data_IF_302973785015
#
_entry.id   IF_302973785015
#
_cell.length_a   1.000
_cell.length_b   1.000
_cell.length_c   1.000
_cell.angle_alpha   90.00
_cell.angle_beta   90.00
_cell.angle_gamma   90.00
#
_symmetry.space_group_name_H-M   'P 1'
#
loop_
_entity.id
_entity.type
_entity.pdbx_description
1 polymer ?
#
# COMPACT_ATOMS: atom_id res chain seq x y z
N UNK A 1 -43.94 -14.39 -60.24
CA UNK A 1 -42.49 -13.85 -60.06
C UNK A 1 -42.55 -13.09 -58.67
N UNK A 2 -42.20 -13.72 -57.40
CA UNK A 2 -42.28 -13.22 -56.36
C UNK A 2 -40.67 -12.50 -55.74
N UNK A 3 -40.76 -11.43 -55.94
CA UNK A 3 -39.67 -10.93 -54.70
C UNK A 3 -40.04 -10.68 -53.33
N UNK A 4 -39.35 -12.49 -52.88
CA UNK A 4 -39.22 -12.34 -51.41
C UNK A 4 -37.62 -12.22 -50.92
N UNK A 5 -37.71 -10.77 -50.12
CA UNK A 5 -37.15 -10.38 -48.92
C UNK A 5 -35.54 -11.02 -48.74
N UNK A 6 -34.35 -10.70 -49.32
CA UNK A 6 -33.08 -11.17 -49.02
C UNK A 6 -32.37 -10.08 -47.48
N UNK A 7 -33.27 -9.73 -46.74
CA UNK A 7 -32.72 -8.22 -45.91
C UNK A 7 -32.74 -9.09 -44.58
N UNK A 8 -33.12 -10.59 -44.29
CA UNK A 8 -33.57 -11.16 -43.06
C UNK A 8 -31.62 -11.72 -42.67
N UNK A 9 -31.17 -12.09 -44.34
CA UNK A 9 -29.77 -12.86 -43.94
C UNK A 9 -28.66 -11.52 -43.63
N UNK A 10 -29.23 -10.27 -44.48
CA UNK A 10 -28.32 -9.19 -44.01
C UNK A 10 -28.39 -8.90 -42.89
N UNK A 11 -29.36 -8.74 -41.83
CA UNK A 11 -29.36 -8.53 -40.52
C UNK A 11 -28.49 -9.99 -39.95
N UNK A 12 -28.59 -11.27 -39.99
CA UNK A 12 -28.14 -12.21 -39.35
C UNK A 12 -26.74 -11.87 -39.24
N UNK A 13 -25.91 -11.76 -40.23
CA UNK A 13 -24.58 -10.99 -40.49
C UNK A 13 -23.72 -10.09 -39.75
N UNK A 14 -25.12 -8.55 -39.68
CA UNK A 14 -24.74 -7.87 -38.47
C UNK A 14 -24.38 -8.66 -37.01
N UNK A 15 -25.13 -9.17 -36.34
CA UNK A 15 -25.24 -9.92 -35.45
C UNK A 15 -24.25 -11.28 -35.38
N UNK A 16 -23.76 -11.33 -36.33
CA UNK A 16 -22.52 -12.83 -36.09
C UNK A 16 -21.61 -12.61 -35.81
N UNK A 17 -20.68 -11.38 -35.91
CA UNK A 17 -19.03 -10.86 -35.47
C UNK A 17 -19.43 -9.79 -34.62
N UNK A 18 -19.10 -10.58 -33.09
CA UNK A 18 -18.26 -9.96 -32.22
C UNK A 18 -17.51 -9.53 -32.79
N UNK A 19 -17.40 -7.82 -33.48
CA UNK A 19 -16.03 -7.49 -33.22
C UNK A 19 -15.89 -7.04 -31.67
N UNK A 20 -14.60 -8.04 -32.09
CA UNK A 20 -13.60 -8.09 -30.42
C UNK A 20 -13.00 -6.78 -30.87
N UNK A 21 -13.07 -5.87 -30.71
CA UNK A 21 -12.59 -4.53 -30.36
C UNK A 21 -11.59 -5.02 -29.19
N UNK A 22 -10.21 -4.98 -29.50
CA UNK A 22 -9.22 -5.42 -28.41
C UNK A 22 -9.18 -3.63 -28.47
N UNK A 23 -9.40 -3.26 -27.14
CA UNK A 23 -9.50 -1.63 -26.51
C UNK A 23 -8.17 -1.49 -26.51
N UNK A 24 -7.69 -2.52 -25.66
CA UNK A 24 -6.17 -2.50 -24.82
C UNK A 24 -5.02 -3.56 -25.37
N UNK A 25 -4.03 -3.79 -25.58
CA UNK A 25 -3.23 -5.21 -25.88
C UNK A 25 -2.92 -5.23 -24.52
N UNK A 26 -3.23 -5.99 -23.46
CA UNK A 26 -3.21 -6.01 -21.96
C UNK A 26 -1.96 -7.81 -22.10
N UNK A 27 -1.66 -7.95 -23.21
CA UNK A 27 -0.09 -8.91 -22.98
C UNK A 27 1.20 -7.80 -23.08
N UNK A 28 1.21 -6.75 -23.25
CA UNK A 28 2.18 -5.87 -23.40
C UNK A 28 2.25 -5.09 -21.70
N UNK A 29 1.12 -5.22 -20.67
CA UNK A 29 1.47 -4.99 -19.48
C UNK A 29 1.25 -5.34 -18.45
N UNK A 30 2.35 -5.94 -17.94
CA UNK A 30 2.51 -6.91 -16.43
C UNK A 30 1.04 -6.83 -15.64
N UNK A 31 0.62 -8.37 -15.25
CA UNK A 31 0.02 -8.61 -14.14
C UNK A 31 0.80 -8.65 -13.05
N UNK A 32 -0.01 -8.58 -12.02
CA UNK A 32 0.96 -8.51 -10.65
C UNK A 32 1.29 -10.18 -10.54
N UNK A 33 0.94 -10.99 -11.28
CA UNK A 33 1.16 -12.13 -11.01
C UNK A 33 2.56 -12.73 -11.86
N UNK A 34 3.02 -11.84 -12.59
CA UNK A 34 4.08 -11.11 -14.13
C UNK A 34 4.96 -10.25 -13.63
N UNK A 35 4.86 -10.04 -12.36
CA UNK A 35 5.74 -8.84 -11.68
C UNK A 35 6.14 -9.60 -10.65
N UNK A 36 7.39 -10.08 -10.55
CA UNK A 36 7.52 -11.37 -9.29
C UNK A 36 7.42 -10.29 -8.06
N UNK A 37 7.93 -9.17 -7.72
CA UNK A 37 8.17 -8.52 -6.24
C UNK A 37 6.51 -8.50 -5.64
N UNK A 38 5.29 -7.86 -7.19
CA UNK A 38 3.93 -8.20 -6.39
C UNK A 38 3.65 -9.34 -5.94
N UNK A 39 4.09 -10.22 -6.96
CA UNK A 39 2.96 -11.68 -6.65
C UNK A 39 4.05 -12.39 -5.10
N UNK A 40 5.63 -12.02 -5.37
CA UNK A 40 5.70 -12.37 -3.95
C UNK A 40 4.89 -11.64 -2.32
N UNK A 41 5.15 -10.60 -2.37
CA UNK A 41 4.33 -9.69 -1.45
C UNK A 41 2.82 -10.46 -0.81
N UNK A 42 2.25 -10.41 -2.72
CA UNK A 42 0.41 -10.82 -2.84
C UNK A 42 0.31 -11.95 -2.10
N UNK A 43 1.70 -13.37 -1.72
CA UNK A 43 1.57 -14.25 -1.28
C UNK A 43 1.50 -14.65 0.12
N UNK A 44 1.65 -13.57 0.77
CA UNK A 44 1.83 -13.33 2.29
C UNK A 44 0.28 -13.74 3.18
N UNK A 45 0.37 -15.19 3.38
CA UNK A 45 -1.29 -15.26 4.33
C UNK A 45 -0.85 -15.25 5.88
N UNK A 46 0.52 -15.41 6.43
CA UNK A 46 0.86 -15.19 7.83
C UNK A 46 1.80 -13.99 8.28
N UNK A 47 1.37 -13.84 9.43
CA UNK A 47 2.84 -12.41 9.47
C UNK A 47 3.99 -12.59 9.52
N UNK A 48 4.43 -11.75 9.01
CA UNK A 48 6.43 -11.69 8.67
C UNK A 48 6.84 -11.98 9.54
N UNK A 49 6.09 -11.56 10.58
CA UNK A 49 7.11 -11.75 12.64
C UNK A 49 7.77 -10.69 12.95
N UNK A 50 7.56 -9.70 12.58
CA UNK A 50 8.42 -8.64 13.01
C UNK A 50 7.90 -8.14 14.64
N UNK A 51 9.08 -8.05 15.14
CA UNK A 51 9.12 -7.37 16.76
C UNK A 51 9.98 -6.10 16.68
N UNK A 52 9.80 -5.22 17.32
CA UNK A 52 10.19 -3.98 17.88
C UNK A 52 11.47 -4.14 18.94
N UNK A 53 13.23 -4.05 19.14
CA UNK A 53 13.76 -4.27 20.02
C UNK A 53 13.80 -3.12 21.21
N UNK A 54 13.13 -2.90 22.15
CA UNK A 54 13.28 -2.24 22.97
C UNK A 54 14.49 -1.52 23.64
N UNK A 55 15.62 -2.38 23.12
CA UNK A 55 16.64 -1.46 23.88
C UNK A 55 17.61 -0.60 23.04
N UNK A 56 16.78 -0.32 21.59
CA UNK A 56 17.47 0.67 20.36
C UNK A 56 16.69 1.38 20.59
N UNK A 57 15.68 2.03 21.41
CA UNK A 57 14.51 3.22 21.46
C UNK A 57 15.54 4.49 21.44
N UNK A 58 15.88 5.28 20.85
CA UNK A 58 16.05 6.81 20.87
C UNK A 58 15.24 7.92 20.18
N UNK A 59 15.46 8.55 20.85
CA UNK A 59 14.63 9.75 21.01
C UNK A 59 15.60 11.11 20.90
N UNK A 60 14.72 12.02 19.66
CA UNK A 60 15.52 13.28 19.88
C UNK A 60 14.97 14.37 18.94
N UNK A 61 14.21 15.22 19.83
CA UNK A 61 13.42 16.01 19.40
C UNK A 61 12.19 15.99 18.60
N UNK A 62 11.86 15.97 17.37
CA UNK A 62 11.02 15.26 16.87
C UNK A 62 10.90 13.65 16.24
N UNK A 63 12.55 13.15 16.61
CA UNK A 63 12.30 12.30 15.48
C UNK A 63 12.77 11.19 16.92
N UNK A 64 11.93 9.85 16.61
CA UNK A 64 12.14 8.63 17.50
C UNK A 64 12.39 7.53 16.56
N UNK A 65 13.51 7.00 16.88
CA UNK A 65 13.84 6.09 16.59
C UNK A 65 14.13 4.65 17.16
N UNK A 66 13.90 3.32 16.67
CA UNK A 66 14.03 2.24 17.05
C UNK A 66 14.25 1.12 15.83
N UNK A 67 15.12 -0.07 16.27
CA UNK A 67 15.17 -1.06 15.26
C UNK A 67 14.21 -2.46 15.56
N UNK A 68 13.34 -3.11 14.22
CA UNK A 68 12.40 -4.20 13.86
C UNK A 68 13.37 -5.33 13.72
N UNK A 69 13.00 -6.46 13.97
CA UNK A 69 13.73 -7.45 13.77
C UNK A 69 12.42 -8.66 13.39
N UNK A 70 12.82 -9.51 12.74
CA UNK A 70 12.26 -11.21 11.93
C UNK A 70 13.51 -12.27 11.65
N UNK A 71 12.81 -13.06 11.52
CA UNK A 71 13.94 -13.99 11.73
C UNK A 71 14.49 -13.80 10.20
N UNK A 72 14.15 -12.74 9.33
CA UNK A 72 14.96 -12.58 7.79
C UNK A 72 16.45 -11.51 8.19
N UNK A 73 15.93 -10.22 8.76
CA UNK A 73 16.48 -9.26 8.72
C UNK A 73 16.20 -8.34 10.34
N UNK A 74 16.92 -7.34 10.17
CA UNK A 74 16.92 -6.07 10.55
C UNK A 74 16.66 -4.50 9.93
N UNK A 75 15.75 -4.28 10.21
CA UNK A 75 15.40 -3.00 10.08
C UNK A 75 15.43 -1.50 11.05
N UNK A 76 15.71 -0.35 10.45
CA UNK A 76 15.37 0.75 11.32
C UNK A 76 13.79 1.84 10.84
N UNK A 77 13.10 1.90 11.74
CA UNK A 77 12.05 2.89 12.12
C UNK A 77 12.71 4.06 12.36
N UNK A 78 12.09 5.16 11.77
CA UNK A 78 11.96 6.62 12.27
C UNK A 78 10.69 6.69 12.19
N UNK A 79 10.17 7.55 13.09
CA UNK A 79 8.66 7.65 13.72
C UNK A 79 9.61 9.80 13.90
N UNK A 80 8.58 10.32 12.85
CA UNK A 80 8.70 11.51 12.75
C UNK A 80 7.75 12.81 12.70
N UNK A 81 7.73 13.92 13.72
CA UNK A 81 6.87 14.88 14.18
C UNK A 81 6.95 15.93 13.04
N UNK A 82 6.10 16.20 12.47
CA UNK A 82 5.74 17.24 11.53
C UNK A 82 4.64 18.36 12.43
N UNK A 83 4.97 19.68 11.20
CA UNK A 83 4.14 20.79 11.70
C UNK A 83 2.61 20.24 11.32
N UNK A 84 1.78 21.17 11.31
CA UNK A 84 0.42 20.83 10.94
C UNK A 84 -0.26 18.99 11.37
N UNK A 85 0.17 19.10 12.42
CA UNK A 85 -1.07 17.87 13.02
C UNK A 85 -0.31 16.36 12.03
N UNK A 86 1.21 16.47 11.15
CA UNK A 86 1.35 15.33 10.11
C UNK A 86 2.43 14.57 11.09
N UNK A 87 2.34 12.82 10.77
CA UNK A 87 3.45 12.17 11.00
C UNK A 87 4.10 11.34 10.26
N UNK A 88 5.16 11.14 9.66
CA UNK A 88 5.87 10.62 9.21
C UNK A 88 6.20 9.05 9.82
N UNK A 89 6.19 8.17 9.03
CA UNK A 89 6.84 6.50 9.18
C UNK A 89 7.44 6.02 8.24
N UNK A 90 9.13 6.01 8.24
CA UNK A 90 9.79 5.37 7.47
C UNK A 90 10.46 3.76 8.32
N UNK A 91 10.11 3.13 7.52
CA UNK A 91 11.11 1.97 7.66
C UNK A 91 11.83 1.28 6.37
N UNK A 92 13.43 1.40 6.70
CA UNK A 92 14.54 1.55 6.07
C UNK A 92 15.16 0.47 6.52
N UNK A 93 16.39 -0.02 5.89
CA UNK A 93 17.80 -1.17 5.96
C UNK A 93 18.60 0.05 6.87
N UNK A 94 19.29 -1.03 7.65
CA UNK A 94 19.82 0.20 8.79
C UNK A 94 21.18 0.65 8.40
N UNK A 95 21.77 1.31 8.76
CA UNK A 95 23.22 1.85 8.12
C UNK A 95 24.06 1.22 7.50
N UNK A 96 24.34 -0.38 8.02
CA UNK A 96 25.46 -1.20 7.35
C UNK A 96 24.77 -1.40 6.22
N UNK A 97 23.75 -1.14 5.53
CA UNK A 97 23.52 -1.91 4.21
C UNK A 97 24.07 -1.24 3.10
N UNK A 98 24.20 -2.38 2.12
CA UNK A 98 25.61 -1.83 1.10
C UNK A 98 25.42 -0.92 0.17
N UNK A 99 24.20 -0.43 0.51
CA UNK A 99 23.51 0.21 -0.79
C UNK A 99 22.39 1.27 -0.32
N UNK A 100 21.99 2.85 -0.33
CA UNK A 100 20.84 3.65 0.24
C UNK A 100 19.58 3.58 -0.66
N UNK A 101 18.67 3.35 -0.06
CA UNK A 101 17.31 3.32 -0.21
C UNK A 101 16.97 4.61 -0.93
N UNK A 102 15.73 4.76 -2.06
CA UNK A 102 16.24 5.81 -2.85
C UNK A 102 14.95 6.85 -1.90
N UNK A 103 14.95 7.78 -1.84
CA UNK A 103 13.81 8.67 -1.23
C UNK A 103 13.71 9.84 -2.31
N UNK A 104 12.37 9.95 -3.24
CA UNK A 104 12.27 10.83 -3.69
C UNK A 104 12.07 12.56 -3.27
N UNK A 105 12.88 12.73 -3.09
CA UNK A 105 12.88 14.41 -2.57
C UNK A 105 12.69 15.29 -3.43
N UNK A 106 12.74 14.96 -4.82
CA UNK A 106 12.36 16.44 -5.78
C UNK A 106 11.24 16.35 -5.85
N UNK A 107 10.51 15.12 -4.93
CA UNK A 107 8.88 15.83 -5.25
C UNK A 107 8.34 16.92 -3.99
N UNK A 108 9.41 17.06 -2.85
CA UNK A 108 9.09 17.93 -2.03
C UNK A 108 9.09 19.23 -2.66
N UNK A 109 8.37 20.27 -2.36
CA UNK A 109 9.00 21.50 -2.27
C UNK A 109 9.48 22.01 -1.39
N UNK A 110 9.45 21.66 -0.37
CA UNK A 110 10.79 22.08 0.64
C UNK A 110 10.50 21.05 1.52
N UNK A 111 12.14 20.57 1.96
CA UNK A 111 11.54 19.64 3.58
C UNK A 111 10.91 19.72 4.50
N UNK A 112 9.89 19.07 4.86
CA UNK A 112 8.83 19.39 6.28
C UNK A 112 9.26 19.72 7.12
N UNK A 113 8.98 20.56 7.85
CA UNK A 113 9.34 20.93 9.13
C UNK A 113 8.95 19.88 10.02
N UNK A 114 10.68 19.75 10.71
CA UNK A 114 9.80 19.08 12.17
C UNK A 114 9.34 19.32 13.02
N UNK A 115 8.29 19.22 14.24
CA UNK A 115 8.12 19.74 15.40
C UNK A 115 8.16 18.46 16.49
N UNK A 116 8.73 19.14 17.62
CA UNK A 116 9.07 18.11 18.88
C UNK A 116 8.18 17.51 19.89
N UNK A 117 8.15 16.42 19.54
CA UNK A 117 7.46 15.80 19.90
C UNK A 117 7.00 15.93 21.89
N UNK A 118 6.11 16.75 22.10
CA UNK A 118 5.81 17.25 23.44
C UNK A 118 5.79 15.79 24.72
N UNK A 119 5.17 14.74 24.28
CA UNK A 119 5.64 13.73 25.41
C UNK A 119 5.98 12.11 24.33
N UNK A 120 7.29 11.74 24.94
CA UNK A 120 7.51 10.30 24.48
C UNK A 120 7.54 9.80 25.99
N UNK A 121 6.94 8.14 25.73
CA UNK A 121 6.89 7.26 26.96
C UNK A 121 7.17 5.53 26.48
N UNK A 122 8.33 5.80 26.76
CA UNK A 122 8.57 4.34 26.06
C UNK A 122 8.42 3.37 27.39
N UNK A 123 7.41 2.04 27.51
CA UNK A 123 7.09 1.27 28.11
C UNK A 123 7.49 0.02 27.78
N UNK A 124 7.64 -1.14 28.59
CA UNK A 124 7.86 -2.50 28.44
C UNK A 124 7.44 -3.12 26.76
N UNK A 125 6.52 -2.86 26.57
CA UNK A 125 5.33 -3.64 25.69
C UNK A 125 5.04 -2.66 24.26
N UNK A 126 4.96 -1.33 24.79
CA UNK A 126 4.77 -0.53 23.92
C UNK A 126 5.27 1.15 23.94
N UNK A 127 5.44 2.19 22.78
CA UNK A 127 5.80 2.85 22.59
C UNK A 127 4.82 4.58 23.00
N UNK A 128 4.38 5.08 23.55
CA UNK A 128 3.50 6.33 23.31
C UNK A 128 3.72 7.25 22.91
N UNK A 129 3.59 8.08 22.05
CA UNK A 129 4.13 9.24 21.51
C UNK A 129 3.20 10.06 21.23
N UNK A 130 3.23 11.96 21.24
CA UNK A 130 2.06 12.34 21.44
C UNK A 130 2.45 14.09 20.33
N UNK A 131 2.91 14.09 19.54
CA UNK A 131 2.89 14.76 18.71
C UNK A 131 2.98 16.48 19.43
N UNK A 132 3.89 17.31 18.44
CA UNK A 132 4.23 18.65 19.22
C UNK A 132 3.23 19.37 19.77
N UNK A 133 2.13 19.64 18.74
CA UNK A 133 0.72 20.04 18.76
C UNK A 133 -0.50 19.93 19.68
N UNK A 134 0.12 17.99 20.37
CA UNK A 134 -0.83 17.71 21.03
C UNK A 134 -2.26 17.17 20.07
N UNK A 135 -2.43 17.08 19.26
CA UNK A 135 -3.38 16.67 18.12
C UNK A 135 -3.30 15.30 17.75
N UNK A 136 -1.84 14.38 17.66
CA UNK A 136 -1.75 13.32 17.23
C UNK A 136 -1.53 12.57 18.51
N UNK A 137 -1.55 11.41 18.51
CA UNK A 137 -1.21 10.26 19.37
C UNK A 137 -0.94 8.81 18.56
N UNK A 138 0.32 8.54 18.98
CA UNK A 138 0.90 7.29 18.17
C UNK A 138 1.09 6.42 19.66
N UNK A 139 0.97 5.41 18.89
CA UNK A 139 1.20 3.98 19.79
C UNK A 139 2.06 3.01 18.95
N UNK A 140 3.03 2.74 19.80
CA UNK A 140 3.81 1.44 18.53
C UNK A 140 4.26 0.62 19.49
N UNK A 141 2.89 -0.48 19.24
CA UNK A 141 3.15 -1.73 20.09
C UNK A 141 4.32 -2.87 19.49
N UNK A 142 5.09 -3.35 20.43
CA UNK A 142 6.43 -3.82 19.87
C UNK A 142 6.64 -5.48 19.22
N UNK A 143 5.65 -6.06 19.75
CA UNK A 143 5.56 -7.57 19.32
C UNK A 143 3.75 -7.92 20.18
N UNK A 144 3.15 -8.23 18.53
CA UNK A 144 3.58 -8.25 16.79
C UNK A 144 3.98 -6.77 16.67
N UNK A 145 5.15 -6.33 16.00
CA UNK A 145 5.21 -5.04 15.47
C UNK A 145 3.94 -4.55 15.11
N UNK A 146 3.41 -3.20 15.45
CA UNK A 146 2.25 -2.23 15.00
C UNK A 146 2.17 -1.03 15.10
N UNK A 147 1.98 -0.34 14.39
CA UNK A 147 1.66 1.75 14.60
C UNK A 147 0.28 1.50 14.89
N UNK A 148 -0.37 2.46 15.72
CA UNK A 148 -1.64 2.98 15.58
C UNK A 148 -1.34 4.39 15.78
N UNK A 149 -1.95 5.41 14.95
CA UNK A 149 -2.57 6.36 15.14
C UNK A 149 -3.90 6.73 15.55
N UNK A 150 -4.03 7.97 16.48
CA UNK A 150 -4.94 8.37 17.31
C UNK A 150 -5.48 9.78 17.04
N UNK A 151 -6.27 10.37 16.45
CA UNK A 151 -6.67 11.85 16.53
C UNK A 151 -6.45 12.66 17.79
N UNK A 152 -6.95 14.07 17.74
CA UNK A 152 -7.25 14.59 18.59
C UNK A 152 -8.41 14.36 19.48
N UNK A 153 -9.08 14.01 18.71
CA UNK A 153 -10.75 13.59 19.87
C UNK A 153 -10.41 11.84 20.58
N UNK A 154 -8.94 11.46 20.45
CA UNK A 154 -8.07 9.79 20.94
C UNK A 154 -9.51 8.97 20.04
N UNK A 155 -9.58 9.26 18.67
CA UNK A 155 -10.02 8.12 18.14
C UNK A 155 -9.00 7.35 17.43
N UNK A 156 -8.87 6.10 17.14
CA UNK A 156 -8.03 5.41 16.30
C UNK A 156 -8.06 5.28 15.03
N UNK A 157 -7.75 5.69 14.28
CA UNK A 157 -8.06 6.71 12.86
C UNK A 157 -6.91 5.94 11.60
N UNK A 158 -6.14 5.15 12.45
CA UNK A 158 -4.92 4.44 11.20
C UNK A 158 -4.26 3.49 11.89
N UNK A 159 -4.16 1.94 11.49
CA UNK A 159 -2.77 1.27 11.77
C UNK A 159 -2.13 0.91 10.92
N UNK A 160 -0.41 1.09 10.75
CA UNK A 160 0.03 0.17 10.09
C UNK A 160 1.09 -1.05 10.49
N UNK A 161 0.85 -2.36 9.88
CA UNK A 161 1.07 -3.51 9.72
C UNK A 161 0.20 -3.86 10.62
N UNK A 162 -0.98 -4.25 10.73
CA UNK A 162 -2.13 -4.48 11.36
C UNK A 162 -2.01 -5.95 11.13
N UNK A 163 -1.99 -6.79 9.87
CA UNK A 163 -2.11 -7.89 9.58
C UNK A 163 -0.56 -8.41 9.01
N UNK A 164 0.06 -8.06 9.72
CA UNK A 164 1.66 -8.39 9.88
C UNK A 164 2.59 -8.84 8.19
N UNK A 165 2.05 -7.89 6.98
CA UNK A 165 2.25 -7.86 5.70
C UNK A 165 3.89 -7.25 5.47
N UNK A 166 3.94 -6.33 6.85
CA UNK A 166 5.65 -5.58 6.53
C UNK A 166 6.53 -6.53 6.09
N UNK A 167 7.25 -6.87 4.81
CA UNK A 167 8.03 -6.99 4.39
C UNK A 167 9.19 -6.14 3.65
N UNK A 168 10.31 -6.11 3.61
CA UNK A 168 11.59 -5.49 3.02
C UNK A 168 12.27 -6.27 2.83
N UNK A 169 12.99 -6.59 1.23
CA UNK A 169 13.93 -7.39 0.93
C UNK A 169 15.05 -6.65 0.75
N UNK A 170 16.30 -6.95 1.39
CA UNK A 170 17.59 -6.16 2.12
C UNK A 170 18.47 -6.23 0.33
N UNK A 171 19.04 -5.14 -0.20
CA UNK A 171 20.28 -5.00 -0.97
C UNK A 171 21.31 -6.05 -0.80
N UNK A 172 21.79 -7.20 -1.54
CA UNK A 172 22.35 -8.52 -1.10
C UNK A 172 23.55 -8.30 -2.94
N UNK A 173 24.20 -8.95 -2.89
CA UNK A 173 25.38 -9.40 -3.14
C UNK A 173 24.65 -11.06 -3.51
N UNK A 174 24.93 -11.25 -4.83
CA UNK A 174 24.42 -12.88 -5.44
C UNK A 174 25.95 -13.82 -4.81
N UNK A 175 25.36 -14.46 -4.11
CA UNK A 175 25.97 -15.70 -3.52
C UNK A 175 25.98 -16.77 -4.31
N UNK A 176 26.98 -17.56 -4.81
CA UNK A 176 27.06 -18.35 -5.49
C UNK A 176 26.71 -19.81 -4.91
N UNK A 177 25.88 -20.50 -5.43
CA UNK A 177 25.52 -22.11 -5.02
C UNK A 177 24.12 -21.61 -3.82
N UNK A 178 24.19 -20.31 -3.54
CA UNK A 178 22.21 -20.35 -2.91
C UNK A 178 21.16 -20.18 -3.95
N UNK A 179 20.33 -20.70 -3.20
CA UNK A 179 18.87 -20.71 -4.53
C UNK A 179 18.10 -19.25 -3.93
N UNK A 180 17.69 -18.79 -4.96
CA UNK A 180 16.41 -17.75 -4.53
C UNK A 180 15.52 -17.82 -4.83
N UNK A 181 13.87 -16.73 -4.81
CA UNK A 181 12.86 -17.07 -5.22
C UNK A 181 13.14 -16.37 -6.65
N UNK A 182 12.13 -17.31 -7.38
CA UNK A 182 12.06 -16.83 -8.94
C UNK A 182 11.80 -15.26 -9.19
N UNK A 183 12.46 -14.47 -9.95
CA UNK A 183 12.34 -13.53 -10.23
C UNK A 183 12.82 -12.25 -8.87
N UNK A 184 13.61 -13.11 -7.95
CA UNK A 184 14.87 -12.35 -7.11
C UNK A 184 15.94 -11.42 -8.18
N UNK A 185 16.60 -12.24 -8.99
CA UNK A 185 17.74 -11.74 -9.73
C UNK A 185 16.99 -11.48 -11.17
N UNK A 186 17.75 -11.67 -11.74
CA UNK A 186 17.24 -11.84 -13.53
C UNK A 186 16.00 -12.02 -13.64
N UNK A 187 14.85 -10.62 -14.29
CA UNK A 187 13.71 -11.05 -14.55
C UNK A 187 13.78 -10.87 -15.92
N UNK A 188 12.66 -11.68 -16.96
CA UNK A 188 12.49 -11.47 -18.09
C UNK A 188 10.54 -11.15 -18.60
N UNK A 189 10.57 -10.01 -19.28
CA UNK A 189 9.17 -9.66 -19.95
C UNK A 189 9.59 -9.24 -21.32
N UNK A 190 8.67 -10.16 -22.32
CA UNK A 190 8.78 -10.19 -23.58
C UNK A 190 10.03 -10.32 -23.99
N UNK A 191 10.78 -9.24 -24.74
CA UNK A 191 11.87 -9.25 -24.95
C UNK A 191 13.27 -8.02 -24.05
N UNK A 192 12.32 -7.80 -22.90
CA UNK A 192 13.71 -7.15 -22.09
C UNK A 192 13.78 -7.66 -21.16
N UNK A 193 14.98 -7.63 -20.77
CA UNK A 193 15.04 -8.34 -19.16
C UNK A 193 16.32 -7.56 -18.35
N UNK A 194 15.43 -7.51 -17.06
CA UNK A 194 15.67 -6.98 -15.95
C UNK A 194 16.80 -7.70 -15.30
N UNK A 195 18.33 -7.05 -15.03
CA UNK A 195 19.50 -7.86 -14.69
C UNK A 195 19.58 -7.35 -12.99
N UNK A 196 18.50 -7.01 -12.02
CA UNK A 196 18.24 -6.59 -10.64
C UNK A 196 19.36 -6.78 -10.32
N UNK A 197 20.84 -6.11 -9.96
CA UNK A 197 22.35 -6.00 -10.09
C UNK A 197 22.74 -6.35 -8.43
N UNK A 198 21.24 -6.14 -7.35
CA UNK A 198 21.12 -6.08 -5.78
C UNK A 198 20.18 -6.95 -6.06
N UNK A 199 19.98 -7.67 -6.59
CA UNK A 199 18.42 -8.45 -6.22
C UNK A 199 16.89 -7.36 -6.80
N UNK A 200 16.25 -8.61 -6.13
CA UNK A 200 14.54 -7.48 -5.54
C UNK A 200 14.78 -6.90 -4.33
N UNK A 201 14.70 -5.14 -4.61
CA UNK A 201 14.87 -4.42 -3.15
C UNK A 201 13.31 -4.00 -2.87
N UNK A 202 12.43 -5.18 -3.20
CA UNK A 202 10.66 -4.54 -2.88
C UNK A 202 10.19 -4.23 -1.30
N UNK A 203 9.60 -3.72 -1.42
CA UNK A 203 9.33 -2.97 0.12
C UNK A 203 8.07 -3.20 0.49
N UNK A 204 7.02 -3.58 1.19
CA UNK A 204 5.79 -3.41 1.30
C UNK A 204 5.50 -3.36 2.59
N UNK A 205 4.08 -3.20 3.15
CA UNK A 205 3.58 -3.03 4.00
C UNK A 205 1.98 -2.74 4.39
N UNK A 206 0.88 -3.10 5.42
CA UNK A 206 -0.27 -2.98 5.26
C UNK A 206 -0.91 -1.46 6.08
N UNK A 207 -1.51 -0.57 5.48
CA UNK A 207 -2.15 0.46 5.98
C UNK A 207 -3.83 -0.18 6.72
N UNK A 208 -4.01 0.02 7.34
CA UNK A 208 -5.71 -0.23 8.20
C UNK A 208 -6.22 1.47 8.31
N UNK A 209 -7.11 1.63 7.56
CA UNK A 209 -7.87 3.02 7.76
C UNK A 209 -9.26 2.60 8.74
N UNK A 210 -8.87 2.68 10.30
CA UNK A 210 -9.63 2.26 11.10
C UNK A 210 -11.20 3.05 11.25
N UNK A 211 -12.52 2.75 11.29
CA UNK A 211 -14.17 3.28 10.85
C UNK A 211 -14.24 3.70 9.95
N UNK A 212 -13.53 3.70 8.36
CA UNK A 212 -13.49 3.75 7.40
C UNK A 212 -14.73 2.59 6.52
N UNK A 213 -14.79 2.91 5.56
CA UNK A 213 -15.46 1.74 4.69
C UNK A 213 -15.31 2.26 3.77
N UNK A 214 -14.78 2.93 3.16
CA UNK A 214 -14.11 3.51 1.57
C UNK A 214 -12.89 4.24 1.89
N UNK A 215 -12.43 4.11 0.73
CA UNK A 215 -11.47 5.09 0.53
C UNK A 215 -11.47 5.42 -0.81
N UNK A 216 -10.27 6.40 -1.07
CA UNK A 216 -10.27 7.12 -2.45
C UNK A 216 -9.12 6.98 -2.72
N UNK A 217 -8.66 8.05 -4.00
CA UNK A 217 -7.49 8.56 -4.40
C UNK A 217 -6.52 7.08 -5.52
N UNK A 218 -5.24 7.35 -5.21
CA UNK A 218 -4.67 6.69 -6.27
C UNK A 218 -4.50 6.64 -7.48
N UNK A 219 -4.61 7.62 -8.12
CA UNK A 219 -4.88 8.00 -9.20
C UNK A 219 -3.75 7.26 -10.41
N UNK A 220 -3.77 7.48 -11.74
CA UNK A 220 -4.59 7.40 -12.66
C UNK A 220 -5.11 5.95 -12.92
N UNK A 221 -6.53 6.09 -12.63
CA UNK A 221 -7.54 4.59 -12.88
C UNK A 221 -8.10 5.17 -13.67
N UNK A 222 -8.79 4.56 -15.26
CA UNK A 222 -10.30 4.34 -15.62
C UNK A 222 -10.97 3.56 -14.81
N UNK A 223 -11.16 3.94 -13.73
CA UNK A 223 -11.93 3.20 -12.56
C UNK A 223 -13.01 4.70 -11.75
N UNK A 224 -14.13 3.78 -10.60
CA UNK A 224 -15.00 4.60 -10.18
C UNK A 224 -13.35 5.20 -9.00
N UNK A 225 -14.65 6.55 -9.03
CA UNK A 225 -14.04 7.51 -7.71
C UNK A 225 -13.64 6.46 -6.08
N UNK A 226 -14.46 5.70 -5.88
CA UNK A 226 -14.44 4.76 -4.56
C UNK A 226 -13.41 3.95 -5.12
N UNK A 227 -12.45 3.28 -4.10
CA UNK A 227 -11.77 2.23 -4.49
C UNK A 227 -12.11 1.22 -4.15
N UNK A 228 -12.35 0.32 -5.16
CA UNK A 228 -13.12 -1.42 -5.03
C UNK A 228 -12.13 -2.17 -4.26
N UNK A 229 -12.61 -3.57 -3.98
CA UNK A 229 -12.05 -4.62 -3.68
C UNK A 229 -11.13 -5.12 -4.83
N UNK A 230 -9.96 -5.29 -4.42
CA UNK A 230 -8.89 -6.41 -5.50
C UNK A 230 -8.80 -7.77 -4.96
N UNK A 231 -8.65 -7.58 -3.37
CA UNK A 231 -8.26 -8.85 -2.74
C UNK A 231 -9.08 -9.74 -2.99
N UNK A 232 -8.92 -11.34 -3.68
CA UNK A 232 -9.68 -12.10 -4.44
C UNK A 232 -10.36 -11.96 -5.60
N UNK A 233 -10.43 -10.83 -6.19
CA UNK A 233 -11.70 -9.63 -7.31
C UNK A 233 -10.96 -10.19 -8.69
N UNK A 234 -9.66 -8.90 -8.05
CA UNK A 234 -8.57 -8.53 -9.51
C UNK A 234 -7.39 -8.31 -9.34
N UNK A 235 -6.57 -7.84 -10.52
CA UNK A 235 -5.05 -7.34 -10.14
C UNK A 235 -5.37 -6.23 -8.83
N UNK A 236 -4.47 -5.79 -7.94
CA UNK A 236 -4.05 -4.88 -6.98
C UNK A 236 -4.09 -3.16 -8.07
N UNK A 237 -4.35 -2.39 -7.47
CA UNK A 237 -4.20 -0.71 -8.58
C UNK A 237 -2.84 -0.43 -8.61
N UNK A 238 -2.13 -0.60 -9.78
CA UNK A 238 -1.17 -0.41 -10.34
C UNK A 238 -0.77 1.11 -10.12
N UNK A 239 0.34 1.90 -9.88
CA UNK A 239 1.12 3.09 -9.84
C UNK A 239 2.18 2.74 -11.04
N UNK A 240 2.39 2.77 -12.19
CA UNK A 240 3.60 3.01 -13.03
C UNK A 240 2.91 3.72 -14.41
N UNK A 241 3.89 4.79 -14.52
CA UNK A 241 3.66 5.68 -15.77
C UNK A 241 3.38 5.05 -17.02
N UNK A 242 2.95 4.45 -17.81
CA UNK A 242 2.48 3.68 -18.63
C UNK A 242 1.72 4.56 -19.56
N UNK A 243 2.39 4.27 -21.29
CA UNK A 243 1.86 5.21 -22.03
C UNK A 243 0.75 3.55 -22.81
N UNK A 244 -0.53 3.81 -22.23
CA UNK A 244 -1.79 2.50 -22.44
C UNK A 244 -2.99 3.72 -23.38
N UNK A 245 -2.17 3.17 -24.87
CA UNK A 245 -3.36 3.08 -25.68
C UNK A 245 -4.46 2.58 -25.75
N UNK A 246 -5.70 3.24 -26.07
CA UNK A 246 -6.94 2.67 -26.44
C UNK A 246 -7.74 1.82 -24.84
N UNK A 247 -7.35 2.73 -23.47
CA UNK A 247 -7.21 2.01 -21.80
C UNK A 247 -8.82 1.82 -22.09
N UNK A 248 -9.17 0.35 -21.40
CA UNK A 248 -10.28 0.10 -20.88
C UNK A 248 -11.02 0.61 -19.48
N UNK A 249 -12.21 0.55 -19.63
CA UNK A 249 -12.87 1.36 -18.36
C UNK A 249 -13.25 0.40 -16.82
N UNK A 250 -13.36 0.62 -16.09
CA UNK A 250 -13.51 -0.60 -14.68
C UNK A 250 -12.51 -1.37 -14.70
N UNK A 251 -11.11 -0.75 -14.59
CA UNK A 251 -10.30 -1.53 -14.43
C UNK A 251 -9.11 -1.06 -13.64
N UNK A 252 -8.18 -1.49 -12.94
CA UNK A 252 -7.08 -1.10 -12.02
C UNK A 252 -5.72 -1.24 -12.57
N UNK A 253 -5.67 -1.29 -14.21
CA UNK A 253 -4.44 -1.16 -14.46
C UNK A 253 -3.74 0.63 -14.26
N UNK A 254 -2.74 0.53 -15.06
CA UNK A 254 -1.94 2.29 -14.31
C UNK A 254 -1.91 2.67 -15.83
N UNK A 255 -2.19 3.97 -15.66
CA UNK A 255 -2.02 4.66 -17.09
C UNK A 255 -1.10 5.88 -17.13
N UNK A 256 -1.32 6.81 -16.97
CA UNK A 256 -0.36 7.99 -17.14
C UNK A 256 0.45 8.60 -16.44
N UNK A 257 -0.23 8.80 -14.96
CA UNK A 257 0.34 9.70 -13.29
C UNK A 257 -0.13 8.13 -12.94
N UNK A 258 1.01 8.71 -11.81
CA UNK A 258 0.92 7.94 -10.39
C UNK A 258 1.00 8.89 -9.64
N UNK A 259 0.36 8.95 -8.44
CA UNK A 259 -0.06 9.70 -7.34
C UNK A 259 -0.38 8.94 -5.93
N UNK A 260 0.72 8.37 -5.33
CA UNK A 260 0.35 7.33 -3.79
C UNK A 260 -0.30 8.25 -3.19
N UNK A 261 -1.40 8.69 -3.29
CA UNK A 261 -1.52 9.24 -2.10
C UNK A 261 -3.30 8.65 -1.85
N UNK A 262 -3.70 8.00 -0.53
CA UNK A 262 -4.70 7.69 -0.21
C UNK A 262 -5.64 8.35 0.65
N UNK A 263 -6.92 8.24 0.16
CA UNK A 263 -8.20 9.49 1.64
C UNK A 263 -8.85 8.18 1.83
N UNK A 264 -9.08 8.34 3.37
CA UNK A 264 -10.23 7.74 3.45
C UNK A 264 -11.11 8.77 4.73
N UNK A 265 -12.74 8.52 4.15
CA UNK A 265 -13.59 10.06 4.72
C UNK A 265 -14.46 9.05 4.95
N UNK A 266 -15.12 9.51 6.15
CA UNK A 266 -16.99 9.58 6.74
C UNK A 266 -17.30 10.77 7.51
N UNK A 267 -18.36 10.94 7.46
CA UNK A 267 -19.26 12.38 7.60
C UNK A 267 -18.30 13.13 8.24
N UNK A 268 -17.71 12.97 9.71
CA UNK A 268 -17.15 14.14 10.40
C UNK A 268 -15.65 13.52 10.87
N UNK A 269 -14.84 12.71 9.67
CA UNK A 269 -13.67 12.69 9.89
C UNK A 269 -13.28 12.01 8.40
N UNK A 270 -11.79 12.78 8.36
CA UNK A 270 -10.83 12.32 7.15
C UNK A 270 -9.81 11.81 7.46
N UNK A 271 -8.87 10.91 7.15
CA UNK A 271 -7.32 10.43 6.98
C UNK A 271 -6.80 10.30 5.85
N UNK A 272 -5.50 10.75 5.66
CA UNK A 272 -4.85 10.79 3.92
C UNK A 272 -3.48 10.08 4.53
N UNK A 273 -3.05 9.19 3.66
CA UNK A 273 -1.80 8.52 3.78
C UNK A 273 -1.26 8.82 2.38
N UNK A 274 0.26 9.35 2.49
CA UNK A 274 0.75 9.55 1.16
C UNK A 274 1.79 8.51 1.31
N UNK A 275 1.81 7.45 0.62
CA UNK A 275 2.85 6.51 0.36
C UNK A 275 4.00 6.87 -0.14
N UNK A 276 4.72 8.11 0.25
CA UNK A 276 6.61 8.56 -0.68
C UNK A 276 7.12 8.28 -0.97
N UNK A 277 7.07 6.81 -2.50
CA UNK A 277 7.66 6.08 -3.00
C UNK A 277 7.33 6.49 -4.29
N UNK A 278 8.48 6.42 -5.50
CA UNK A 278 8.74 6.65 -6.85
C UNK A 278 8.56 5.34 -7.27
N UNK A 279 8.82 4.58 -6.93
CA UNK A 279 9.14 3.36 -8.01
C UNK A 279 7.81 2.37 -8.14
N UNK A 280 7.73 1.30 -9.57
CA UNK A 280 6.51 0.51 -9.39
C UNK A 280 6.02 0.46 -8.35
N UNK A 281 4.58 0.70 -8.20
CA UNK A 281 3.98 0.03 -6.71
C UNK A 281 2.71 -0.47 -7.30
N UNK A 282 1.96 -1.24 -6.30
CA UNK A 282 0.88 -2.39 -6.00
C UNK A 282 0.25 -1.94 -5.33
N UNK A 283 -0.89 -1.62 -5.09
CA UNK A 283 -1.61 -2.06 -4.08
C UNK A 283 -2.84 -2.22 -3.81
N UNK A 284 -2.96 -3.31 -2.76
CA UNK A 284 -4.59 -4.12 -3.04
C UNK A 284 -5.20 -3.79 -1.77
N UNK A 285 -6.46 -3.12 -2.00
CA UNK A 285 -7.38 -2.89 -1.43
C UNK A 285 -8.18 -3.70 -0.80
N UNK A 286 -9.05 -3.97 0.43
CA UNK A 286 -9.86 -4.44 0.84
C UNK A 286 -11.11 -3.90 1.77
N UNK A 287 -12.14 -3.56 1.90
CA UNK A 287 -13.11 -3.13 3.14
C UNK A 287 -13.71 -4.15 3.93
N UNK A 288 -13.89 -4.42 5.00
CA UNK A 288 -14.72 -4.94 5.95
C UNK A 288 -15.73 -5.50 6.13
N UNK A 289 -16.51 -4.20 5.47
CA UNK A 289 -18.19 -4.16 5.13
C UNK A 289 -18.39 -5.01 3.68
N UNK A 290 -17.76 -4.71 2.99
CA UNK A 290 -18.00 -4.85 1.48
C UNK A 290 -17.23 -6.57 1.04
N UNK A 291 -16.55 -6.78 1.87
CA UNK A 291 -15.69 -8.26 1.73
C UNK A 291 -16.34 -9.46 2.43
N UNK A 292 -17.04 -8.62 3.39
CA UNK A 292 -18.46 -9.73 3.71
C UNK A 292 -19.07 -10.08 3.24
N UNK A 293 -18.35 -11.53 1.87
CA UNK A 293 -19.88 -11.69 0.98
C UNK A 293 -21.02 -12.71 1.93
N UNK A 294 -21.65 -13.34 1.21
CA UNK A 294 -22.75 -13.91 1.36
C UNK A 294 -22.93 -14.99 2.70
N UNK A 295 -21.65 -15.68 2.79
CA UNK A 295 -21.38 -16.25 3.97
C UNK A 295 -20.49 -15.72 5.15
N UNK A 296 -20.10 -14.18 5.10
CA UNK A 296 -19.74 -13.64 6.41
C UNK A 296 -20.74 -13.02 6.91
N UNK A 297 -22.14 -12.91 6.09
CA UNK A 297 -23.43 -12.44 6.95
C UNK A 297 -23.95 -13.64 7.78
N UNK A 298 -23.68 -14.99 7.47
CA UNK A 298 -24.53 -15.96 8.21
C UNK A 298 -23.75 -16.38 9.30
N UNK A 299 -22.40 -16.10 8.89
CA UNK A 299 -20.85 -16.31 10.55
C UNK A 299 -21.19 -15.22 11.49
N UNK A 300 -21.63 -13.89 10.87
CA UNK A 300 -21.67 -13.07 11.98
C UNK A 300 -22.72 -12.95 12.82
N UNK A 301 -23.89 -13.50 12.35
CA UNK A 301 -25.40 -14.09 13.05
C UNK A 301 -25.49 -15.34 14.11
N UNK A 302 -24.76 -15.82 13.74
CA UNK A 302 -23.89 -16.90 14.46
C UNK A 302 -23.11 -17.23 15.83
N UNK A 303 -22.41 -16.34 15.43
CA UNK A 303 -21.05 -16.49 16.53
C UNK A 303 -20.63 -14.86 17.07
N UNK A 304 -21.68 -13.67 16.68
CA UNK A 304 -21.61 -12.60 18.12
C UNK A 304 -20.69 -11.63 17.13
N UNK A 305 -20.47 -11.71 16.30
CA UNK A 305 -19.63 -10.32 15.72
C UNK A 305 -17.93 -10.04 16.02
N UNK A 306 -17.06 -10.65 15.34
CA UNK A 306 -16.00 -10.15 15.33
C UNK A 306 -15.74 -9.11 14.77
N UNK A 307 -14.67 -8.31 15.62
CA UNK A 307 -14.03 -7.14 15.02
C UNK A 307 -15.63 -5.99 14.01
N UNK A 308 -16.55 -5.40 15.16
CA UNK A 308 -17.75 -4.77 14.62
C UNK A 308 -17.42 -3.39 14.33
N UNK A 309 -15.94 -2.95 14.36
CA UNK A 309 -15.16 -1.69 14.02
C UNK A 309 -14.88 -1.46 12.28
N UNK A 310 -15.93 -1.26 11.26
CA UNK A 310 -15.04 -1.00 10.07
C UNK A 310 -14.25 -0.49 9.73
N UNK A 311 -13.31 -1.09 8.74
CA UNK A 311 -12.16 -0.80 8.38
C UNK A 311 -11.68 -1.61 6.85
N UNK A 312 -10.81 0.21 6.23
CA UNK A 312 -10.73 -0.46 4.46
C UNK A 312 -8.89 -0.43 4.92
N UNK A 313 -9.22 -1.67 4.44
CA UNK A 313 -7.44 -1.74 4.35
C UNK A 313 -6.34 -1.41 3.02
N UNK A 314 -5.03 -1.03 3.21
CA UNK A 314 -4.75 -1.27 1.76
C UNK A 314 -2.99 -1.45 2.28
N UNK A 315 -3.16 -2.84 1.41
CA UNK A 315 -1.56 -3.54 1.17
C UNK A 315 -0.68 -2.77 0.33
N UNK A 316 0.26 -1.90 0.54
CA UNK A 316 0.98 -1.32 -0.35
C UNK A 316 2.29 -1.92 -0.32
N UNK A 317 2.86 -2.10 -2.16
CA UNK A 317 4.07 -2.86 -2.44
C UNK A 317 4.74 -2.37 -3.66
N UNK A 318 5.95 -2.00 -3.32
CA UNK A 318 6.71 -0.87 -3.91
C UNK A 318 7.98 -2.29 -4.78
N UNK A 319 8.68 -1.52 -5.51
CA UNK A 319 9.72 -2.34 -6.04
C UNK A 319 11.15 -2.14 -5.67
N UNK A 320 11.33 -0.74 -5.08
CA UNK A 320 12.30 0.19 -4.76
C UNK A 320 11.94 0.86 -3.49
N UNK A 321 12.96 1.55 -3.43
CA UNK A 321 12.55 2.65 -2.44
C UNK A 321 12.55 2.20 -1.09
N UNK A 322 12.46 2.86 -0.04
CA UNK A 322 12.38 2.62 1.65
C UNK A 322 10.34 2.97 1.65
N UNK A 323 10.00 2.20 2.74
CA UNK A 323 8.57 2.25 3.06
C UNK A 323 8.85 3.54 3.91
N UNK A 324 7.99 4.91 3.41
CA UNK A 324 7.98 5.93 3.68
C UNK A 324 6.33 6.76 3.74
N UNK A 325 5.44 6.88 4.76
CA UNK A 325 4.02 7.23 4.67
C UNK A 325 4.11 8.41 5.53
N UNK A 326 3.86 9.47 4.76
CA UNK A 326 2.96 10.22 5.90
C UNK A 326 1.39 10.52 6.17
N UNK A 327 1.05 10.87 7.39
CA UNK A 327 -0.07 10.25 7.51
C UNK A 327 -0.31 11.62 7.95
N UNK A 328 -2.14 12.56 6.96
CA UNK A 328 -2.83 13.60 7.42
C UNK A 328 -3.96 13.28 8.12
N UNK A 329 -4.33 13.45 9.16
CA UNK A 329 -5.24 13.19 10.25
C UNK A 329 -6.36 13.99 10.28
N UNK A 330 -6.55 14.74 8.99
CA UNK A 330 -7.91 16.05 9.16
C UNK A 330 -7.98 16.83 10.07
N UNK A 331 -8.82 16.98 11.11
CA UNK A 331 -10.43 16.65 10.69
C UNK A 331 -11.29 15.99 9.77
N UNK A 332 -11.17 17.01 8.72
CA UNK A 332 -11.83 17.60 7.42
C UNK A 332 -11.24 17.46 6.25
N UNK A 333 -11.85 16.73 5.13
CA UNK A 333 -10.97 16.98 3.52
C UNK A 333 -10.47 18.35 3.47
N UNK A 334 -10.83 19.31 3.91
CA UNK A 334 -10.26 20.68 3.78
C UNK A 334 -9.51 20.98 5.26
N UNK A 335 -7.87 20.56 5.05
CA UNK A 335 -6.76 21.29 5.64
C UNK A 335 -7.30 22.41 6.08
N UNK A 336 -6.80 22.86 7.85
CA UNK A 336 -7.35 24.48 8.34
C UNK A 336 -5.91 25.19 7.83
#
# INVERSE_FOLDING_TARGET
MAAGTNWLASLLLLFATPLAVEMVKRDEFKTCDQSAFCKQHRAIKEPTGYELLANSISHNGAVWTARLQNSQNTLKLNLVGLVDSTVRVQIDEPETAIRKRYVPNPALVAIPEELKFSKVVNGAQEAKILSGDKKVKVVVTYKPFLISIFNEFGELIAQVNRDGKLKVEEFRTKEEGKEYPDGFWEERFRSFTDNKPHGSSSVGVDVSFVSFKTAYGLPEHADSFALRNTVGNTDPYRLYNLDVFEYELNNPMALYVSIPYILAHRANRSVGALWFNAAETWIDTQSSVTSKGLFGKVYDKVTGGGDNVPHFDAHFISEAGLVDIFFFVGPTVKGK
#
